data_IF_856111436074
#
_entry.id   IF_856111436074
#
_cell.length_a   1.000
_cell.length_b   1.000
_cell.length_c   1.000
_cell.angle_alpha   90.00
_cell.angle_beta   90.00
_cell.angle_gamma   90.00
#
_symmetry.space_group_name_H-M   'P 1'
#
loop_
_entity.id
_entity.type
_entity.pdbx_description
1 polymer ?
#
# COMPACT_ATOMS: atom_id res chain seq x y z
N UNK A 1 -16.95 15.08 -33.67
CA UNK A 1 -18.08 15.51 -32.67
C UNK A 1 -17.78 15.18 -31.55
N UNK A 2 -18.19 16.41 -30.84
CA UNK A 2 -17.97 16.70 -29.44
C UNK A 2 -18.68 14.99 -28.21
N UNK A 3 -17.86 14.42 -27.81
CA UNK A 3 -18.24 12.93 -27.18
C UNK A 3 -19.31 13.54 -25.99
N UNK A 4 -20.21 14.57 -25.76
CA UNK A 4 -21.33 14.37 -24.72
C UNK A 4 -22.84 13.54 -25.23
N UNK A 5 -22.90 13.03 -24.93
CA UNK A 5 -24.52 12.49 -25.37
C UNK A 5 -26.09 13.94 -24.81
N UNK A 6 -26.83 13.97 -25.76
CA UNK A 6 -27.96 14.93 -25.96
C UNK A 6 -28.93 14.31 -23.99
N UNK A 7 -28.85 15.57 -23.03
CA UNK A 7 -29.55 15.25 -21.91
C UNK A 7 -30.30 14.96 -22.20
N UNK A 8 -31.38 14.79 -23.27
CA UNK A 8 -32.28 13.90 -23.05
C UNK A 8 -32.57 12.96 -23.25
N UNK A 9 -31.02 12.11 -23.63
CA UNK A 9 -31.02 10.50 -23.66
C UNK A 9 -30.45 9.74 -22.58
N UNK A 10 -30.86 8.82 -22.05
CA UNK A 10 -30.40 8.36 -21.17
C UNK A 10 -30.00 6.63 -21.41
N UNK A 11 -29.06 6.44 -20.80
CA UNK A 11 -29.01 4.74 -21.39
C UNK A 11 -30.02 3.69 -20.18
N UNK A 12 -30.55 3.05 -20.77
CA UNK A 12 -31.04 2.06 -19.72
C UNK A 12 -30.61 0.63 -19.56
N UNK A 13 -29.67 0.38 -18.64
CA UNK A 13 -30.05 -1.17 -18.76
C UNK A 13 -30.56 -2.38 -19.28
N UNK A 14 -31.76 -1.77 -18.27
CA UNK A 14 -33.21 -3.02 -18.46
C UNK A 14 -33.46 -3.32 -19.59
N UNK A 15 -33.70 -2.14 -20.61
CA UNK A 15 -33.77 -1.77 -21.69
C UNK A 15 -32.74 -2.65 -22.68
N UNK A 16 -31.76 -1.82 -22.69
CA UNK A 16 -30.47 -2.21 -23.73
C UNK A 16 -30.25 -1.50 -24.70
N UNK A 17 -31.15 0.11 -24.61
CA UNK A 17 -31.26 0.73 -25.15
C UNK A 17 -31.43 2.53 -25.06
N UNK A 18 -30.94 3.04 -25.66
CA UNK A 18 -31.11 4.79 -24.90
C UNK A 18 -32.86 4.54 -25.19
N UNK A 19 -33.02 5.19 -23.61
CA UNK A 19 -34.49 6.37 -23.50
C UNK A 19 -34.48 7.75 -23.85
N UNK A 20 -35.67 8.38 -24.50
CA UNK A 20 -35.98 9.56 -23.81
C UNK A 20 -36.51 9.87 -23.10
N UNK A 21 -35.57 10.85 -22.14
CA UNK A 21 -36.32 11.50 -20.90
C UNK A 21 -35.84 12.86 -20.50
N UNK A 22 -37.12 13.84 -20.54
CA UNK A 22 -36.82 15.15 -20.85
C UNK A 22 -36.74 15.56 -19.46
N UNK A 23 -36.62 14.81 -18.28
CA UNK A 23 -36.80 15.20 -17.54
C UNK A 23 -35.77 16.15 -16.47
N UNK A 24 -34.26 15.71 -17.18
CA UNK A 24 -33.11 16.40 -16.62
C UNK A 24 -32.84 17.40 -18.20
N UNK A 25 -34.19 17.69 -18.97
CA UNK A 25 -33.92 18.51 -19.91
C UNK A 25 -34.46 19.88 -20.20
N UNK A 26 -34.82 19.87 -18.80
CA UNK A 26 -35.83 21.04 -18.89
C UNK A 26 -34.44 22.18 -17.73
N UNK A 27 -34.17 23.24 -18.47
CA UNK A 27 -33.13 24.30 -17.58
C UNK A 27 -32.83 25.15 -18.20
N UNK A 28 -31.54 25.87 -17.73
CA UNK A 28 -30.70 26.77 -18.69
C UNK A 28 -29.37 26.36 -18.88
N UNK A 29 -29.32 25.35 -19.83
CA UNK A 29 -28.22 24.25 -20.46
C UNK A 29 -28.16 24.38 -22.13
N UNK A 30 -27.20 24.61 -22.61
CA UNK A 30 -27.15 24.72 -24.02
C UNK A 30 -27.26 23.25 -24.58
N UNK A 31 -27.63 21.83 -24.18
CA UNK A 31 -27.50 20.75 -24.43
C UNK A 31 -28.84 20.02 -24.60
N UNK A 32 -29.85 21.20 -23.85
CA UNK A 32 -31.12 20.96 -23.85
C UNK A 32 -32.21 21.59 -25.36
N UNK A 33 -33.01 20.69 -25.81
CA UNK A 33 -33.41 20.98 -26.79
C UNK A 33 -34.54 22.16 -26.48
N UNK A 34 -34.78 22.43 -25.73
CA UNK A 34 -35.72 23.59 -25.31
C UNK A 34 -34.77 24.48 -24.35
N UNK A 35 -33.54 24.84 -24.68
CA UNK A 35 -33.14 25.45 -23.85
C UNK A 35 -32.55 26.66 -25.02
N UNK A 36 -32.88 28.09 -24.54
CA UNK A 36 -32.34 29.13 -25.75
C UNK A 36 -31.23 29.73 -25.33
N UNK A 37 -30.55 29.17 -24.51
CA UNK A 37 -29.09 29.55 -23.91
C UNK A 37 -27.90 28.62 -24.59
N UNK A 38 -26.84 29.61 -25.00
CA UNK A 38 -25.92 29.10 -25.52
C UNK A 38 -24.73 28.73 -24.08
N UNK A 39 -24.96 29.37 -23.07
CA UNK A 39 -24.11 29.07 -22.26
C UNK A 39 -23.77 27.97 -21.35
N UNK A 40 -23.10 27.55 -20.32
CA UNK A 40 -23.20 26.47 -19.56
C UNK A 40 -23.68 26.98 -18.26
N UNK A 41 -24.31 25.76 -17.63
CA UNK A 41 -25.10 26.27 -16.06
C UNK A 41 -23.71 26.53 -14.88
N UNK A 42 -24.03 26.84 -14.03
CA UNK A 42 -23.33 27.24 -12.71
C UNK A 42 -22.59 25.34 -12.18
N UNK A 43 -24.01 24.56 -11.96
CA UNK A 43 -23.62 23.67 -11.92
C UNK A 43 -22.94 22.38 -12.96
N UNK A 44 -22.89 23.09 -14.19
CA UNK A 44 -22.30 22.35 -15.36
C UNK A 44 -20.41 22.41 -15.09
N UNK A 45 -20.54 24.01 -14.62
CA UNK A 45 -18.87 24.43 -14.59
C UNK A 45 -18.49 23.98 -13.78
N UNK A 46 -19.13 23.90 -12.63
CA UNK A 46 -18.76 23.67 -11.29
C UNK A 46 -17.64 21.84 -10.97
N UNK A 47 -18.93 21.03 -11.62
CA UNK A 47 -18.98 19.67 -11.83
C UNK A 47 -17.75 19.51 -12.80
N UNK A 48 -17.61 20.41 -14.08
CA UNK A 48 -16.80 20.29 -14.65
C UNK A 48 -15.08 20.62 -14.42
N UNK A 49 -14.99 21.42 -13.42
CA UNK A 49 -13.70 22.39 -12.57
C UNK A 49 -13.31 21.10 -11.53
N UNK A 50 -14.54 20.26 -10.50
CA UNK A 50 -14.12 19.64 -9.69
C UNK A 50 -13.91 18.17 -10.10
N UNK A 51 -14.22 18.12 -11.07
CA UNK A 51 -14.14 16.35 -11.57
C UNK A 51 -12.77 16.20 -12.18
N UNK A 52 -12.30 17.37 -12.78
CA UNK A 52 -10.53 17.59 -13.05
C UNK A 52 -10.14 17.42 -11.83
N UNK A 53 -10.11 18.00 -10.64
CA UNK A 53 -9.73 17.83 -9.68
C UNK A 53 -9.57 16.57 -8.73
N UNK A 54 -10.59 16.04 -8.96
CA UNK A 54 -10.94 14.51 -8.09
C UNK A 54 -10.46 13.84 -8.83
N UNK A 55 -10.17 13.61 -9.89
CA UNK A 55 -9.55 12.90 -11.01
C UNK A 55 -7.65 12.99 -10.52
N UNK A 56 -7.80 14.05 -10.48
CA UNK A 56 -5.90 14.37 -10.27
C UNK A 56 -5.94 13.91 -8.84
N UNK A 57 -6.60 14.02 -7.77
CA UNK A 57 -6.39 13.86 -6.59
C UNK A 57 -6.71 12.33 -6.29
N UNK A 58 -7.40 11.36 -7.38
CA UNK A 58 -7.47 10.02 -6.97
C UNK A 58 -5.90 9.74 -8.16
N UNK A 59 -5.68 10.29 -8.53
CA UNK A 59 -3.99 9.69 -9.47
C UNK A 59 -2.78 10.48 -8.30
N UNK A 60 -2.91 11.29 -7.59
CA UNK A 60 -1.03 12.06 -6.55
C UNK A 60 -2.06 10.68 -5.37
N UNK A 61 -3.18 10.26 -4.90
CA UNK A 61 -3.35 9.44 -4.05
C UNK A 61 -2.82 7.88 -4.30
N UNK A 62 -3.53 7.48 -5.37
CA UNK A 62 -3.13 5.80 -5.73
C UNK A 62 -1.18 6.04 -6.34
N UNK A 63 -0.82 7.10 -6.52
CA UNK A 63 0.61 7.13 -6.75
C UNK A 63 1.11 7.01 -5.49
N UNK A 64 0.91 7.56 -4.49
CA UNK A 64 1.26 7.59 -2.63
C UNK A 64 0.72 6.40 -2.34
N UNK A 65 -0.41 5.44 -2.59
CA UNK A 65 -0.44 4.39 -2.23
C UNK A 65 0.85 3.33 -2.46
N UNK A 66 1.22 3.87 -4.24
CA UNK A 66 2.54 2.49 -4.76
C UNK A 66 3.88 3.14 -3.98
N UNK A 67 3.69 4.06 -3.64
CA UNK A 67 4.90 4.26 -3.03
C UNK A 67 5.25 3.37 -2.01
N UNK A 68 4.12 3.56 -0.80
CA UNK A 68 4.01 2.91 0.22
C UNK A 68 3.75 1.65 0.51
N UNK A 69 4.04 1.03 -0.77
CA UNK A 69 3.65 -0.87 -1.18
C UNK A 69 4.85 -0.87 -1.35
N UNK A 70 5.77 -0.21 -2.32
CA UNK A 70 6.98 0.02 -2.40
C UNK A 70 8.14 -0.17 -1.14
N UNK A 71 7.72 0.96 -0.45
CA UNK A 71 8.42 0.91 1.10
C UNK A 71 8.13 -0.47 1.69
N UNK A 72 7.18 -1.00 1.99
CA UNK A 72 6.45 -2.27 3.09
C UNK A 72 7.04 -3.57 1.88
N UNK A 73 7.08 -3.16 0.79
CA UNK A 73 7.80 -4.56 -0.09
C UNK A 73 9.71 -4.99 0.37
N UNK A 74 10.06 -3.42 0.74
CA UNK A 74 11.25 -3.39 1.09
C UNK A 74 11.74 -3.33 2.77
N UNK A 75 10.82 -4.11 3.49
CA UNK A 75 10.72 -4.22 4.73
C UNK A 75 11.26 -2.80 5.71
N UNK A 76 9.96 -2.03 5.24
CA UNK A 76 9.39 -0.74 5.83
C UNK A 76 10.80 0.74 5.57
N UNK A 77 9.88 1.70 5.80
CA UNK A 77 10.91 3.08 5.67
C UNK A 77 12.30 2.96 6.26
N UNK A 78 12.14 2.73 7.90
CA UNK A 78 13.15 3.05 8.64
C UNK A 78 14.81 1.77 7.83
N UNK A 79 14.36 0.74 7.54
CA UNK A 79 15.62 -0.37 6.79
C UNK A 79 15.63 0.54 5.55
N UNK A 80 14.67 0.63 4.30
CA UNK A 80 15.12 1.45 3.40
C UNK A 80 15.60 2.52 3.47
N UNK A 81 15.40 3.30 4.25
CA UNK A 81 15.79 4.99 4.44
C UNK A 81 16.59 4.73 5.38
N UNK A 82 18.01 4.90 5.02
CA UNK A 82 19.21 5.98 5.58
C UNK A 82 18.48 7.04 6.59
N UNK A 83 19.13 7.34 7.67
CA UNK A 83 18.60 8.35 8.58
C UNK A 83 18.13 9.32 8.33
N UNK A 84 19.41 10.17 6.95
CA UNK A 84 19.29 11.72 6.63
C UNK A 84 17.81 11.50 5.51
N UNK A 85 17.77 10.52 4.74
CA UNK A 85 16.87 10.27 4.03
C UNK A 85 15.32 10.12 4.52
N UNK A 86 15.70 9.08 5.81
CA UNK A 86 14.24 8.81 6.28
C UNK A 86 13.49 10.32 6.85
N UNK A 87 14.78 11.55 7.43
CA UNK A 87 14.09 12.67 8.24
C UNK A 87 13.40 13.63 6.58
N UNK A 88 13.71 13.76 5.43
CA UNK A 88 13.33 14.18 4.38
C UNK A 88 12.23 13.71 3.72
N UNK A 89 12.02 11.79 3.74
CA UNK A 89 10.42 11.06 3.43
C UNK A 89 9.54 11.84 4.79
N UNK A 90 10.00 11.79 5.61
CA UNK A 90 8.82 12.72 6.79
C UNK A 90 8.62 13.44 6.21
N UNK A 91 9.38 14.84 6.62
CA UNK A 91 8.85 15.76 6.31
C UNK A 91 8.18 15.86 4.75
N UNK A 92 8.92 15.43 3.42
CA UNK A 92 7.96 15.79 2.28
C UNK A 92 6.31 14.92 2.43
N UNK A 93 6.42 13.84 3.10
CA UNK A 93 5.47 13.30 3.28
C UNK A 93 4.10 14.09 4.30
N UNK A 94 4.82 14.67 5.36
CA UNK A 94 3.76 15.41 5.86
C UNK A 94 3.38 16.88 5.35
N UNK A 95 4.09 17.33 4.17
CA UNK A 95 3.69 18.50 3.28
C UNK A 95 2.98 18.26 2.39
N UNK A 96 3.00 16.26 1.56
CA UNK A 96 1.83 16.40 0.91
C UNK A 96 0.65 16.24 1.43
N UNK A 97 0.90 15.24 2.55
CA UNK A 97 -1.09 15.22 3.11
C UNK A 97 -1.35 16.84 3.61
N UNK A 98 -0.41 17.49 4.17
CA UNK A 98 -0.88 18.89 4.70
C UNK A 98 -1.49 20.06 3.06
N UNK A 99 -1.36 19.69 2.16
CA UNK A 99 -1.08 20.38 0.52
C UNK A 99 -2.28 19.62 -0.07
N UNK A 100 -2.52 18.68 0.44
CA UNK A 100 -3.89 17.79 0.10
C UNK A 100 -5.31 17.90 1.16
N UNK A 101 -4.63 18.31 2.39
CA UNK A 101 -5.85 18.93 2.72
C UNK A 101 -6.54 20.25 2.68
N UNK A 102 -5.39 21.09 2.35
CA UNK A 102 -5.66 22.25 1.74
C UNK A 102 -6.25 22.33 0.53
N UNK A 103 -6.03 21.29 -0.44
CA UNK A 103 -6.52 21.62 -1.77
C UNK A 103 -8.24 20.88 -1.28
N UNK A 104 -8.75 20.12 -0.73
CA UNK A 104 -9.84 20.28 -0.48
C UNK A 104 -10.62 21.13 0.55
N UNK A 105 -9.93 21.67 0.97
CA UNK A 105 -10.49 22.74 1.89
C UNK A 105 -11.28 23.76 0.81
N UNK A 106 -10.05 23.93 -0.42
CA UNK A 106 -10.26 25.21 -1.02
C UNK A 106 -11.07 24.47 -2.02
N UNK A 107 -11.31 23.56 -2.17
CA UNK A 107 -12.18 22.90 -3.07
C UNK A 107 -13.72 23.30 -2.52
N UNK A 108 -13.62 23.51 -1.34
CA UNK A 108 -14.97 23.10 -0.37
C UNK A 108 -15.78 25.06 -0.70
N UNK A 109 -14.55 25.91 -1.27
CA UNK A 109 -15.24 27.30 -0.37
C UNK A 109 -15.39 27.53 -2.35
N UNK A 110 -14.64 26.94 -3.18
CA UNK A 110 -14.84 26.80 -4.82
C UNK A 110 -14.12 27.50 -5.19
N UNK A 111 -13.03 27.59 -4.80
CA UNK A 111 -11.69 27.94 -5.03
C UNK A 111 -10.91 27.04 -5.74
N UNK A 112 -11.07 26.97 -6.82
CA UNK A 112 -10.88 25.97 -7.96
C UNK A 112 -9.37 26.37 -8.08
N UNK A 113 -8.39 27.84 -8.37
CA UNK A 113 -7.67 27.73 -8.50
C UNK A 113 -6.16 27.74 -7.63
N UNK A 114 -6.84 27.82 -6.35
CA UNK A 114 -6.13 27.31 -5.23
C UNK A 114 -6.03 26.13 -5.33
N UNK A 115 -7.27 25.53 -4.94
CA UNK A 115 -6.90 23.77 -5.29
C UNK A 115 -5.91 23.00 -5.89
N UNK A 116 -6.03 23.72 -7.67
CA UNK A 116 -5.40 23.38 -8.26
C UNK A 116 -3.45 23.66 -7.71
N UNK A 117 -3.43 24.99 -7.55
CA UNK A 117 -2.15 25.04 -6.78
C UNK A 117 -1.59 24.29 -5.93
N UNK A 118 -2.47 23.97 -4.57
CA UNK A 118 -2.24 22.80 -3.89
C UNK A 118 -1.75 21.44 -4.62
N UNK A 119 -3.02 21.10 -5.22
CA UNK A 119 -2.45 19.96 -6.08
C UNK A 119 -1.40 19.39 -6.72
N UNK A 120 -1.58 20.71 -7.58
CA UNK A 120 0.02 20.47 -8.28
C UNK A 120 1.38 20.70 -7.43
N UNK A 121 1.24 21.54 -6.16
CA UNK A 121 2.23 21.55 -5.65
C UNK A 121 2.75 20.53 -5.16
N UNK A 122 1.69 19.27 -4.52
CA UNK A 122 1.51 17.94 -4.02
C UNK A 122 2.30 17.28 -4.52
N UNK A 123 2.01 17.16 -5.76
CA UNK A 123 2.86 16.21 -7.19
C UNK A 123 4.51 16.22 -6.82
N UNK A 124 5.01 17.64 -6.85
CA UNK A 124 5.97 17.76 -6.69
C UNK A 124 6.84 16.88 -5.02
N UNK A 125 6.21 17.04 -4.05
CA UNK A 125 6.86 16.23 -2.93
C UNK A 125 6.60 14.86 -3.45
N UNK A 126 5.16 14.72 -3.88
CA UNK A 126 5.50 12.91 -4.28
C UNK A 126 6.08 12.69 -5.34
N UNK A 127 6.68 13.23 -6.35
CA UNK A 127 7.56 13.34 -6.79
C UNK A 127 8.78 12.51 -6.41
N UNK A 128 9.16 14.16 -5.64
CA UNK A 128 10.48 13.57 -4.80
C UNK A 128 10.86 12.49 -3.88
N UNK A 129 9.43 12.31 -3.34
CA UNK A 129 9.22 10.33 -2.59
C UNK A 129 9.72 9.44 -3.22
N UNK A 130 9.42 9.73 -4.53
CA UNK A 130 9.52 8.55 -5.78
C UNK A 130 10.48 8.40 -5.98
N UNK A 131 11.81 9.67 -6.46
CA UNK A 131 12.89 9.59 -6.89
C UNK A 131 14.11 9.29 -5.12
N UNK A 132 13.65 9.53 -3.69
CA UNK A 132 14.07 8.70 -2.67
C UNK A 132 14.02 7.25 -2.47
N UNK A 133 12.71 6.95 -3.05
CA UNK A 133 12.35 5.26 -2.54
C UNK A 133 13.32 4.82 -3.37
N UNK A 134 13.01 4.91 -5.17
CA UNK A 134 13.99 4.63 -5.97
C UNK A 134 15.30 4.36 -5.61
N UNK A 135 15.87 5.48 -5.23
CA UNK A 135 17.68 5.52 -5.24
C UNK A 135 17.76 4.54 -3.97
N UNK A 136 16.99 4.30 -2.74
CA UNK A 136 17.04 3.62 -1.92
C UNK A 136 16.71 2.42 -2.44
N UNK A 137 16.39 1.62 -3.23
CA UNK A 137 15.38 0.77 -3.57
C UNK A 137 17.42 -0.27 -4.36
N UNK A 138 17.81 0.80 -5.03
CA UNK A 138 18.74 0.17 -5.96
C UNK A 138 20.00 -0.20 -5.20
N UNK A 139 20.45 0.66 -3.84
CA UNK A 139 21.23 0.48 -2.93
C UNK A 139 20.89 -0.92 -1.92
N UNK A 140 20.03 -1.61 -2.28
CA UNK A 140 19.52 -2.42 -1.29
C UNK A 140 20.53 -3.59 -1.69
N UNK A 141 21.52 -4.38 -0.85
CA UNK A 141 21.73 -5.66 -1.52
C UNK A 141 21.68 -6.86 -1.10
N UNK A 142 20.98 -7.67 -2.05
CA UNK A 142 20.29 -8.73 -1.47
C UNK A 142 21.59 -10.25 -0.72
N UNK A 143 21.35 -10.26 0.45
CA UNK A 143 21.74 -11.16 1.42
C UNK A 143 21.31 -12.17 1.09
N UNK A 144 21.88 -13.30 1.32
CA UNK A 144 21.37 -14.81 1.35
C UNK A 144 21.56 -15.24 2.83
N UNK A 145 21.29 -14.79 3.73
CA UNK A 145 20.50 -15.93 4.71
C UNK A 145 20.78 -16.90 4.27
N UNK A 146 21.44 -17.85 4.61
CA UNK A 146 21.72 -19.71 4.33
C UNK A 146 21.16 -19.29 6.07
N UNK A 147 20.27 -21.02 5.80
CA UNK A 147 19.87 -21.50 6.67
C UNK A 147 20.91 -22.11 7.42
N UNK A 148 21.14 -21.24 8.81
CA UNK A 148 21.85 -22.47 9.28
C UNK A 148 20.99 -23.87 10.07
N UNK A 149 22.31 -24.59 9.61
CA UNK A 149 21.44 -26.00 9.74
C UNK A 149 21.58 -26.07 11.44
N UNK A 150 20.63 -26.62 11.99
CA UNK A 150 20.24 -27.01 13.17
C UNK A 150 21.51 -27.38 13.68
N UNK A 151 21.64 -26.78 15.43
CA UNK A 151 22.94 -27.37 15.86
C UNK A 151 22.91 -29.16 16.00
N UNK A 152 23.49 -29.42 16.37
CA UNK A 152 24.10 -31.07 16.14
C UNK A 152 23.36 -31.42 17.91
N UNK A 153 22.79 -32.36 18.32
CA UNK A 153 22.03 -32.35 19.37
C UNK A 153 22.97 -33.52 20.49
N UNK A 154 23.70 -32.25 21.21
CA UNK A 154 24.90 -33.00 21.71
C UNK A 154 24.63 -33.43 22.97
N UNK A 155 23.14 -33.00 23.20
CA UNK A 155 22.77 -33.80 24.84
C UNK A 155 22.18 -34.86 24.48
N UNK A 156 21.72 -35.00 23.34
CA UNK A 156 21.05 -36.79 22.93
C UNK A 156 22.06 -37.38 22.75
N UNK A 157 23.33 -37.11 21.68
CA UNK A 157 24.76 -37.86 21.85
C UNK A 157 25.29 -38.07 22.85
N UNK A 158 25.09 -36.75 23.84
CA UNK A 158 25.81 -37.48 25.09
C UNK A 158 25.25 -38.33 26.18
N UNK A 159 23.93 -38.00 26.33
CA UNK A 159 22.95 -39.01 26.98
C UNK A 159 22.81 -40.64 26.14
N UNK A 160 22.91 -41.08 24.89
CA UNK A 160 23.07 -42.29 24.55
C UNK A 160 24.12 -42.52 24.80
N UNK A 161 25.50 -42.11 24.88
CA UNK A 161 26.57 -42.46 24.74
C UNK A 161 26.94 -42.97 26.34
N UNK A 162 26.07 -42.42 27.45
CA UNK A 162 26.57 -42.35 28.48
C UNK A 162 25.85 -43.45 29.14
N UNK A 163 23.80 -43.86 28.45
CA UNK A 163 23.82 -44.63 28.30
C UNK A 163 24.36 -46.01 27.83
N UNK A 164 24.74 -46.20 26.46
CA UNK A 164 25.66 -47.03 26.50
C UNK A 164 26.97 -47.61 27.49
N UNK A 165 27.56 -46.65 27.48
CA UNK A 165 28.80 -46.89 28.64
C UNK A 165 28.39 -47.54 29.69
N UNK A 166 26.97 -47.23 30.49
CA UNK A 166 26.70 -47.18 31.78
C UNK A 166 26.21 -49.01 31.57
N UNK A 167 25.55 -49.59 30.71
CA UNK A 167 24.88 -50.86 30.07
C UNK A 167 26.68 -51.72 30.11
N UNK A 168 27.40 -50.98 29.43
CA UNK A 168 28.49 -52.31 29.03
C UNK A 168 29.05 -52.43 30.08
N UNK A 169 29.35 -50.96 31.21
CA UNK A 169 29.95 -50.95 32.75
C UNK A 169 28.94 -52.60 33.73
N UNK A 170 27.66 -52.44 33.82
CA UNK A 170 26.65 -53.34 34.01
C UNK A 170 26.99 -54.83 33.76
N UNK A 171 27.44 -54.64 32.10
CA UNK A 171 27.34 -56.02 31.52
C UNK A 171 28.47 -56.99 31.95
N UNK A 172 29.60 -56.03 31.96
CA UNK A 172 31.20 -56.00 32.30
C UNK A 172 31.33 -56.21 34.32
N UNK A 173 30.57 -55.95 34.57
CA UNK A 173 30.76 -56.37 36.24
C UNK A 173 29.71 -57.00 36.70
N UNK A 174 28.47 -58.04 35.71
CA UNK A 174 27.85 -58.62 36.04
C UNK A 174 27.65 -59.08 37.63
N UNK A 175 28.77 -60.00 37.41
CA UNK A 175 29.09 -61.52 38.17
C UNK A 175 29.36 -60.83 39.71
N UNK A 176 29.74 -59.27 40.06
CA UNK A 176 30.19 -58.77 41.09
C UNK A 176 28.94 -58.05 41.36
N UNK A 177 27.76 -57.70 40.53
CA UNK A 177 26.87 -56.89 40.89
C UNK A 177 25.75 -58.06 41.95
N UNK A 178 25.62 -58.66 40.91
CA UNK A 178 24.56 -59.65 41.29
C UNK A 178 25.09 -61.25 41.82
N UNK A 179 26.17 -60.74 42.75
CA UNK A 179 26.66 -62.00 43.22
C UNK A 179 25.87 -62.26 44.66
N UNK A 180 24.50 -62.74 44.45
CA UNK A 180 23.58 -63.31 45.31
C UNK A 180 24.41 -63.95 46.63
N UNK A 181 23.75 -63.04 48.03
CA UNK A 181 24.12 -63.93 49.25
C UNK A 181 22.59 -65.02 49.22
N UNK A 182 22.53 -65.91 48.58
CA UNK A 182 21.04 -66.72 48.81
C UNK A 182 21.62 -67.70 48.11
N UNK A 183 22.56 -68.94 48.38
CA UNK A 183 22.50 -70.19 48.57
C UNK A 183 23.63 -70.65 48.64
N UNK A 184 23.89 -70.72 50.11
CA UNK A 184 24.83 -71.56 50.99
C UNK A 184 23.77 -72.16 51.95
N UNK A 185 22.82 -73.17 51.32
CA UNK A 185 22.86 -74.35 52.59
C UNK A 185 22.38 -75.48 51.19
#
# INVERSE_FOLDING_TARGET
MWGVSPTHLVWSPRHNSSLVDYTWSVGQTPFGPFSEISSLSFVQKDAARRNVLLTSLNYSITSGIDVLESIAAHGGDRKLLKQNRHYEFIQRWNLFRYKLDKSISAMSHFDYEMALYYLRSSDHDLYAIHTLVYHASQELEASLVCFRDPPLPWTSLLLSGGAFFALLYVYAKREKLFRSKRKQF
#
